data_IF_563688423243
#
_entry.id   IF_563688423243
#
_cell.length_a   1.000
_cell.length_b   1.000
_cell.length_c   1.000
_cell.angle_alpha   90.00
_cell.angle_beta   90.00
_cell.angle_gamma   90.00
#
_symmetry.space_group_name_H-M   'P 1'
#
loop_
_entity.id
_entity.type
_entity.pdbx_description
1 polymer ?
#
# COMPACT_ATOMS: atom_id res chain seq x y z
N UNK A 1 1.75 1.81 13.15
CA UNK A 1 3.61 1.88 13.18
C UNK A 1 3.83 2.42 12.18
N UNK A 2 5.14 3.18 12.57
CA UNK A 2 6.25 3.59 11.68
C UNK A 2 7.56 2.40 11.24
N UNK A 3 7.13 2.24 9.81
CA UNK A 3 8.17 1.29 9.53
C UNK A 3 9.69 2.68 9.32
N UNK A 4 10.86 1.96 9.42
CA UNK A 4 12.27 3.12 9.10
C UNK A 4 13.38 2.54 8.76
N UNK A 5 14.00 2.83 7.69
CA UNK A 5 15.32 2.00 7.49
C UNK A 5 16.60 2.85 7.71
N UNK A 6 17.66 2.35 7.78
CA UNK A 6 19.02 3.20 8.03
C UNK A 6 19.62 3.04 6.46
N UNK A 7 19.73 4.49 6.45
CA UNK A 7 20.35 4.34 5.02
C UNK A 7 21.67 4.07 4.95
N UNK A 8 22.50 3.69 6.20
CA UNK A 8 23.88 3.54 5.46
C UNK A 8 24.04 1.63 5.86
N UNK A 9 22.93 1.47 6.33
CA UNK A 9 23.16 -0.29 6.35
C UNK A 9 22.00 -0.99 5.66
N UNK A 10 20.68 -0.53 5.58
CA UNK A 10 19.49 -0.74 4.91
C UNK A 10 18.61 -1.82 6.22
N UNK A 11 19.18 -1.40 7.30
CA UNK A 11 18.44 -2.63 8.24
C UNK A 11 16.73 -1.08 8.74
N UNK A 12 15.79 -2.40 8.55
CA UNK A 12 14.39 -1.69 8.78
C UNK A 12 14.36 -2.39 10.02
N UNK A 13 13.36 -1.55 10.99
CA UNK A 13 12.81 -1.51 12.34
C UNK A 13 11.12 -0.99 12.02
N UNK A 14 10.28 -1.12 13.13
CA UNK A 14 9.23 -0.75 13.29
C UNK A 14 9.26 -0.01 14.62
N UNK A 15 9.13 1.58 14.49
CA UNK A 15 8.93 2.02 15.52
C UNK A 15 8.85 3.29 15.48
N UNK A 16 7.78 4.19 16.38
CA UNK A 16 7.33 5.49 16.04
C UNK A 16 8.21 6.49 15.90
N UNK A 17 9.50 6.62 16.80
CA UNK A 17 10.39 7.50 16.00
C UNK A 17 11.60 6.69 16.06
N UNK A 18 12.38 7.80 14.75
CA UNK A 18 13.64 7.07 14.47
C UNK A 18 15.00 7.12 15.51
N UNK A 19 15.95 6.11 16.18
CA UNK A 19 16.76 6.01 17.43
C UNK A 19 17.60 6.35 16.57
N UNK A 20 18.49 7.50 17.60
CA UNK A 20 19.45 7.85 17.01
C UNK A 20 20.81 7.18 16.64
N UNK A 21 20.89 6.02 17.70
CA UNK A 21 21.80 5.29 17.29
C UNK A 21 21.24 3.76 16.33
N UNK A 22 21.81 3.49 15.64
CA UNK A 22 21.46 2.53 14.75
C UNK A 22 21.96 1.17 15.86
N UNK A 23 20.57 0.23 15.86
CA UNK A 23 21.10 -1.41 16.27
C UNK A 23 22.11 -2.19 15.63
N UNK A 24 21.81 -2.09 14.32
CA UNK A 24 22.53 -2.86 13.69
C UNK A 24 24.40 -2.02 13.19
N UNK A 25 24.13 -1.12 12.56
CA UNK A 25 25.49 -0.58 12.53
C UNK A 25 26.34 0.00 13.74
N UNK A 26 25.75 0.19 14.95
CA UNK A 26 26.78 0.73 15.84
C UNK A 26 26.77 2.03 15.75
N UNK A 27 26.29 3.07 14.39
CA UNK A 27 26.67 4.56 14.90
C UNK A 27 25.14 5.66 14.57
N UNK A 28 25.70 6.57 14.75
CA UNK A 28 24.72 7.54 14.14
C UNK A 28 24.48 7.81 12.69
N UNK A 29 23.05 7.53 12.43
CA UNK A 29 22.81 7.11 10.59
C UNK A 29 21.42 8.34 10.91
N UNK A 30 21.52 8.42 9.52
CA UNK A 30 20.18 8.81 9.15
C UNK A 30 19.07 7.76 8.62
N UNK A 31 18.24 8.33 9.16
CA UNK A 31 16.88 7.17 9.15
C UNK A 31 15.86 7.54 7.74
N UNK A 32 15.44 6.48 6.92
CA UNK A 32 14.32 7.31 6.27
C UNK A 32 12.86 6.92 6.85
N UNK A 33 11.61 7.43 6.74
CA UNK A 33 10.62 6.66 7.06
C UNK A 33 10.14 5.83 5.31
N UNK A 34 9.99 4.81 5.89
CA UNK A 34 9.13 3.45 4.83
C UNK A 34 8.32 3.18 5.32
N UNK A 35 7.06 3.80 5.88
CA UNK A 35 5.94 3.68 6.12
C UNK A 35 5.07 3.27 4.65
N UNK A 36 5.09 2.74 3.89
CA UNK A 36 4.31 2.21 3.00
C UNK A 36 3.15 2.05 3.67
N UNK A 37 2.24 3.03 3.90
CA UNK A 37 0.80 2.63 4.29
C UNK A 37 0.17 3.06 2.93
N UNK A 38 -0.42 1.73 2.36
CA UNK A 38 -1.16 1.34 1.09
C UNK A 38 -2.57 1.64 1.79
N UNK A 39 -3.10 2.91 2.26
CA UNK A 39 -4.98 2.66 2.58
C UNK A 39 -5.31 1.79 1.80
N UNK A 40 -6.01 0.84 2.76
CA UNK A 40 -6.99 0.39 2.05
C UNK A 40 -8.21 0.99 1.49
N UNK A 41 -7.59 0.93 0.07
CA UNK A 41 -8.36 1.77 -0.74
C UNK A 41 -9.47 0.65 -0.92
N UNK A 42 -11.07 2.01 -0.12
CA UNK A 42 -11.94 1.79 0.00
C UNK A 42 -13.14 1.86 -1.20
N UNK A 43 -12.90 0.81 -1.75
CA UNK A 43 -13.63 0.78 -3.45
C UNK A 43 -14.85 1.32 -3.47
N UNK A 44 -15.66 1.36 -2.11
CA UNK A 44 -16.84 1.12 -1.78
C UNK A 44 -17.28 2.30 -2.83
N UNK A 45 -18.78 2.29 -3.21
CA UNK A 45 -19.00 3.56 -3.96
C UNK A 45 -18.58 4.09 -5.68
N UNK A 46 -17.25 3.59 -5.85
CA UNK A 46 -16.76 3.79 -7.34
C UNK A 46 -17.56 2.83 -8.35
N UNK A 47 -17.93 3.34 -9.57
CA UNK A 47 -18.50 2.53 -10.62
C UNK A 47 -16.90 2.02 -11.12
N UNK A 48 -17.59 0.96 -12.15
CA UNK A 48 -16.37 -0.12 -12.56
C UNK A 48 -16.99 -0.07 -14.19
N UNK A 49 -15.85 0.07 -15.19
CA UNK A 49 -16.54 -0.19 -16.31
C UNK A 49 -15.99 -1.51 -16.79
N UNK A 50 -16.73 -2.33 -17.51
CA UNK A 50 -16.04 -3.50 -18.61
C UNK A 50 -15.85 -2.88 -19.65
N UNK A 51 -14.73 -2.86 -19.97
CA UNK A 51 -13.93 -2.31 -21.51
C UNK A 51 -14.46 -3.47 -22.61
N UNK A 52 -15.10 -4.75 -22.60
CA UNK A 52 -15.50 -5.76 -23.21
C UNK A 52 -16.49 -5.37 -23.73
N UNK A 53 -17.67 -5.71 -22.67
CA UNK A 53 -18.89 -5.61 -22.87
C UNK A 53 -19.73 -4.04 -22.44
N UNK A 54 -18.87 -3.54 -21.51
CA UNK A 54 -19.63 -2.24 -21.68
C UNK A 54 -20.47 -2.16 -20.58
N UNK A 55 -20.65 -3.31 -19.17
CA UNK A 55 -21.22 -2.97 -18.37
C UNK A 55 -20.57 -2.29 -17.44
N UNK A 56 -21.74 -1.60 -16.86
CA UNK A 56 -20.94 -0.23 -15.73
C UNK A 56 -21.69 -1.15 -14.14
N UNK A 57 -20.94 -1.12 -13.40
CA UNK A 57 -21.31 -2.13 -12.17
C UNK A 57 -20.62 -1.31 -11.13
N UNK A 58 -21.65 -0.60 -9.55
CA UNK A 58 -20.97 0.01 -8.66
C UNK A 58 -20.96 -0.68 -7.33
N UNK A 59 -20.21 -1.03 -6.89
CA UNK A 59 -19.13 -1.47 -6.02
C UNK A 59 -19.96 -0.79 -4.56
N UNK A 60 -20.78 -1.86 -3.85
CA UNK A 60 -21.65 -1.59 -3.03
C UNK A 60 -21.18 -1.99 -1.81
N UNK A 61 -19.91 -3.29 -1.71
CA UNK A 61 -19.13 -3.77 -0.87
C UNK A 61 -17.95 -4.14 -1.52
N UNK A 62 -16.60 -3.40 -0.64
CA UNK A 62 -15.46 -4.38 -1.02
C UNK A 62 -14.85 -5.35 -0.14
N UNK A 63 -14.81 -6.82 -0.83
CA UNK A 63 -14.22 -7.55 -0.12
C UNK A 63 -12.82 -8.05 0.07
N UNK A 64 -12.03 -7.04 -0.71
CA UNK A 64 -10.74 -7.56 -1.02
C UNK A 64 -10.30 -8.35 -2.09
N UNK A 65 -11.43 -8.74 -3.35
CA UNK A 65 -11.36 -9.04 -4.29
C UNK A 65 -10.95 -8.26 -5.44
N UNK A 66 -10.27 -9.11 -6.68
CA UNK A 66 -10.44 -8.52 -7.63
C UNK A 66 -12.10 -8.56 -8.61
N UNK A 67 -12.68 -7.26 -8.88
CA UNK A 67 -13.79 -7.67 -9.45
C UNK A 67 -13.47 -7.81 -11.42
N UNK A 68 -13.88 -8.98 -11.48
CA UNK A 68 -13.42 -9.77 -13.26
C UNK A 68 -14.85 -9.60 -13.70
N UNK A 69 -15.03 -9.85 -15.08
CA UNK A 69 -16.15 -9.27 -15.92
C UNK A 69 -15.66 -10.01 -17.32
N UNK A 70 -16.10 -10.78 -17.80
CA UNK A 70 -15.77 -11.70 -19.49
C UNK A 70 -14.18 -12.33 -19.07
N UNK A 71 -13.95 -12.66 -17.90
CA UNK A 71 -12.13 -13.17 -17.79
C UNK A 71 -11.52 -12.37 -17.51
N UNK A 72 -11.75 -10.83 -17.49
CA UNK A 72 -10.79 -9.49 -17.45
C UNK A 72 -11.17 -8.93 -16.36
N UNK A 73 -10.13 -8.68 -15.48
CA UNK A 73 -9.94 -7.75 -14.70
C UNK A 73 -10.62 -5.88 -14.80
N UNK A 74 -11.73 -5.56 -13.96
CA UNK A 74 -12.16 -4.11 -14.26
C UNK A 74 -11.20 -3.84 -13.97
N UNK A 75 -10.92 -2.64 -15.13
CA UNK A 75 -10.39 -1.35 -14.76
C UNK A 75 -11.10 -0.08 -13.60
N UNK A 76 -10.38 -0.11 -12.75
CA UNK A 76 -11.31 1.40 -12.16
C UNK A 76 -10.46 2.33 -12.98
N UNK A 77 -11.74 3.47 -13.66
CA UNK A 77 -11.30 5.04 -14.03
C UNK A 77 -10.82 5.52 -12.98
#
# INVERSE_FOLDING_TARGET
>A
MNSWKCDSCGAQYDANEPPEICPSCGKSCEFREITNYVPKMERTGRDCKCGVCGTEIRITADCGGILKCCDQPMALE
#
